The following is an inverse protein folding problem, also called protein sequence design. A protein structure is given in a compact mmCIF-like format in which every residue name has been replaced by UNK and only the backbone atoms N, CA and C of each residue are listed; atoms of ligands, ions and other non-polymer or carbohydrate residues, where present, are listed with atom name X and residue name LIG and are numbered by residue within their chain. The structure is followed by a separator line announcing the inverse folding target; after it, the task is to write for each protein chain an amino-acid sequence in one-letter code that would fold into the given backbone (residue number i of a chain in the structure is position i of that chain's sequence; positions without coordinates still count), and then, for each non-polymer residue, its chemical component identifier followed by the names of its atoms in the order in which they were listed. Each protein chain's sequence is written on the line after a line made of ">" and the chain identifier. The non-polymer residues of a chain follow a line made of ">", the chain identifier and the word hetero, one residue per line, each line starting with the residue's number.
data_IF_560109020978
#
_entry.id   IF_560109020978
#
_cell.length_a   1.000
_cell.length_b   1.000
_cell.length_c   1.000
_cell.angle_alpha   90.00
_cell.angle_beta   90.00
_cell.angle_gamma   90.00
#
_symmetry.space_group_name_H-M   'P 1'
#
loop_
_entity.id
_entity.type
_entity.pdbx_description
1 polymer ?
#
# COMPACT_ATOMS: atom_id res chain seq x y z
N UNK A 1 -57.57 14.92 8.83
CA UNK A 1 -56.54 14.12 7.98
C UNK A 1 -55.84 15.59 7.17
N UNK A 2 -54.99 15.88 8.07
CA UNK A 2 -53.53 16.87 7.44
C UNK A 2 -52.81 16.11 6.17
N UNK A 3 -52.25 16.70 5.35
CA UNK A 3 -51.94 16.21 3.80
C UNK A 3 -50.45 17.09 4.11
N UNK A 4 -49.44 16.18 4.63
CA UNK A 4 -48.48 16.47 5.32
C UNK A 4 -47.29 16.81 3.62
N UNK A 5 -46.91 17.99 3.54
CA UNK A 5 -45.95 18.91 2.61
C UNK A 5 -45.14 18.08 2.42
N UNK A 6 -44.19 17.92 1.50
CA UNK A 6 -42.85 17.66 0.73
C UNK A 6 -42.18 18.44 0.78
N UNK A 7 -41.02 18.41 1.72
CA UNK A 7 -39.92 19.27 1.11
C UNK A 7 -38.55 18.50 0.57
N UNK A 8 -38.55 19.27 -0.55
CA UNK A 8 -38.05 19.25 -1.75
C UNK A 8 -36.48 20.01 -1.22
N UNK A 9 -35.25 19.61 -0.86
CA UNK A 9 -33.97 19.26 -0.55
C UNK A 9 -32.96 20.27 -1.56
N UNK A 10 -32.73 21.59 -1.81
CA UNK A 10 -32.04 21.41 -3.10
C UNK A 10 -30.38 20.54 -3.07
N UNK A 11 -30.21 20.22 -4.14
CA UNK A 11 -28.64 19.77 -4.12
C UNK A 11 -27.81 20.62 -4.31
N UNK A 12 -26.66 21.05 -3.28
CA UNK A 12 -25.40 21.93 -3.79
C UNK A 12 -24.46 21.07 -4.59
N UNK A 13 -24.29 21.67 -6.02
CA UNK A 13 -23.59 21.18 -7.06
C UNK A 13 -21.91 21.86 -6.49
N UNK A 14 -21.09 21.22 -6.33
CA UNK A 14 -19.45 22.34 -6.73
C UNK A 14 -19.06 22.32 -7.93
N UNK A 15 -19.06 24.01 -7.73
CA UNK A 15 -18.65 24.29 -8.41
C UNK A 15 -16.89 23.54 -9.34
N UNK A 16 -16.64 23.52 -10.27
CA UNK A 16 -15.51 23.11 -10.70
C UNK A 16 -14.38 24.15 -11.28
N UNK A 17 -13.80 24.38 -10.62
CA UNK A 17 -12.66 25.25 -10.94
C UNK A 17 -11.59 24.40 -11.94
N UNK A 18 -11.80 25.39 -13.09
CA UNK A 18 -10.64 24.49 -14.28
C UNK A 18 -9.28 25.34 -13.95
N UNK A 19 -8.40 24.44 -13.74
CA UNK A 19 -6.64 25.23 -13.95
C UNK A 19 -6.48 25.22 -15.12
N UNK A 20 -6.40 25.66 -16.24
CA UNK A 20 -5.85 26.40 -17.68
C UNK A 20 -4.15 26.47 -17.45
N UNK A 21 -3.68 25.15 -17.60
CA UNK A 21 -2.20 24.59 -18.04
C UNK A 21 -1.85 25.35 -19.09
N UNK A 22 -1.46 26.81 -19.11
CA UNK A 22 -0.85 26.59 -20.87
C UNK A 22 0.20 26.17 -20.71
N UNK A 23 0.20 25.43 -22.24
CA UNK A 23 1.17 24.74 -22.79
C UNK A 23 2.00 25.33 -24.12
N UNK A 24 2.64 25.82 -24.09
CA UNK A 24 3.91 26.60 -24.69
C UNK A 24 4.35 25.67 -25.53
N UNK A 25 4.03 24.84 -26.45
CA UNK A 25 4.91 24.37 -27.62
C UNK A 25 5.76 25.01 -28.56
N UNK A 26 7.30 24.82 -28.28
CA UNK A 26 7.96 25.78 -29.35
C UNK A 26 8.25 24.19 -30.65
N UNK A 27 7.70 24.83 -31.77
CA UNK A 27 7.82 24.26 -32.97
C UNK A 27 9.30 24.78 -33.51
N UNK A 28 10.11 23.30 -33.45
CA UNK A 28 11.49 23.30 -34.35
C UNK A 28 11.10 23.23 -35.60
N UNK A 29 11.33 23.85 -36.52
CA UNK A 29 11.66 23.37 -37.80
C UNK A 29 12.78 23.47 -38.62
N UNK A 30 12.65 22.62 -39.44
CA UNK A 30 14.42 22.27 -40.28
C UNK A 30 15.02 21.26 -39.69
N UNK A 31 15.23 20.20 -40.84
CA UNK A 31 15.36 20.52 -42.20
C UNK A 31 15.52 18.91 -42.86
N UNK A 32 14.62 18.17 -43.81
CA UNK A 32 14.64 17.26 -44.56
C UNK A 32 15.89 17.53 -45.94
N UNK A 33 16.80 16.81 -46.03
CA UNK A 33 17.27 16.52 -47.37
C UNK A 33 17.23 15.21 -47.66
N UNK A 34 16.74 14.32 -48.44
CA UNK A 34 16.51 13.15 -48.47
C UNK A 34 17.19 13.49 -50.77
N UNK A 35 18.26 13.07 -50.90
CA UNK A 35 18.38 12.86 -52.49
C UNK A 35 18.44 11.45 -52.65
N UNK A 36 17.62 11.29 -53.67
CA UNK A 36 18.24 9.71 -54.52
C UNK A 36 19.43 9.85 -55.47
N UNK A 37 20.03 9.14 -55.10
CA UNK A 37 20.60 8.32 -56.96
C UNK A 37 21.01 6.77 -56.29
N UNK A 38 20.35 5.68 -57.88
CA UNK A 38 20.97 4.78 -57.43
C UNK A 38 21.23 5.12 -58.71
N UNK A 39 21.96 4.13 -60.02
CA UNK A 39 22.25 2.15 -59.61
C UNK A 39 23.51 1.75 -60.23
N UNK A 40 23.13 0.82 -59.68
CA UNK A 40 23.92 -0.61 -60.25
C UNK A 40 26.00 -0.79 -60.50
N UNK A 41 26.14 -1.84 -59.78
CA UNK A 41 26.21 -3.01 -60.34
C UNK A 41 27.00 -3.84 -59.59
N UNK A 42 27.30 -5.57 -59.57
CA UNK A 42 27.02 -6.71 -58.79
C UNK A 42 28.98 -7.20 -59.52
N UNK A 43 29.15 -7.69 -57.74
CA UNK A 43 30.04 -9.27 -58.27
C UNK A 43 30.28 -9.96 -57.10
N UNK A 44 29.83 -11.47 -56.65
CA UNK A 44 30.25 -12.85 -56.41
C UNK A 44 31.27 -12.52 -55.33
N UNK A 45 31.34 -13.25 -54.46
CA UNK A 45 32.52 -13.57 -53.67
C UNK A 45 32.37 -14.66 -52.63
N UNK A 46 31.75 -15.88 -52.00
CA UNK A 46 31.58 -16.53 -51.01
C UNK A 46 32.72 -16.57 -50.22
N UNK A 47 32.62 -16.41 -49.13
CA UNK A 47 33.59 -16.46 -47.72
C UNK A 47 33.15 -17.22 -46.45
N UNK A 48 33.83 -18.86 -46.36
CA UNK A 48 33.38 -19.05 -45.08
C UNK A 48 33.73 -18.81 -43.91
N UNK A 49 32.72 -18.41 -42.90
CA UNK A 49 33.19 -17.73 -41.56
C UNK A 49 31.80 -18.35 -40.70
N UNK A 50 32.18 -19.42 -40.24
CA UNK A 50 32.14 -20.22 -38.96
C UNK A 50 32.26 -19.69 -37.73
N UNK A 51 31.42 -18.89 -37.26
CA UNK A 51 31.69 -18.58 -35.83
C UNK A 51 30.39 -18.26 -35.53
N UNK A 52 29.92 -19.35 -34.62
CA UNK A 52 28.41 -19.37 -33.68
C UNK A 52 29.09 -18.44 -32.50
N UNK A 53 28.53 -16.98 -32.22
CA UNK A 53 28.84 -16.94 -30.48
C UNK A 53 27.79 -18.05 -29.80
N UNK A 54 28.82 -18.85 -29.13
CA UNK A 54 28.50 -19.79 -27.77
C UNK A 54 27.69 -19.34 -27.26
N UNK A 55 26.20 -19.98 -27.56
CA UNK A 55 24.99 -19.91 -25.89
C UNK A 55 25.98 -19.35 -25.19
N UNK A 56 25.18 -18.36 -24.67
CA UNK A 56 25.73 -17.97 -23.46
C UNK A 56 24.58 -18.91 -22.30
N UNK A 57 25.49 -19.67 -21.33
CA UNK A 57 24.73 -20.33 -20.07
C UNK A 57 23.65 -19.26 -19.40
N UNK A 58 22.69 -20.13 -19.08
CA UNK A 58 21.82 -19.71 -18.61
C UNK A 58 22.36 -19.61 -17.02
N UNK A 59 22.32 -17.78 -16.67
CA UNK A 59 22.86 -17.62 -15.26
C UNK A 59 22.30 -18.49 -14.17
N UNK A 60 22.06 -19.23 -13.70
CA UNK A 60 21.18 -19.70 -12.55
C UNK A 60 20.70 -18.83 -11.71
N UNK A 61 19.92 -18.03 -11.50
CA UNK A 61 19.81 -17.19 -10.53
C UNK A 61 19.79 -17.61 -9.24
N UNK A 62 20.34 -17.21 -8.08
CA UNK A 62 20.57 -17.69 -7.09
C UNK A 62 19.22 -18.18 -5.74
N UNK A 63 18.63 -19.58 -6.11
CA UNK A 63 17.59 -19.49 -5.40
C UNK A 63 17.75 -18.91 -4.23
N UNK A 64 16.80 -18.54 -3.54
CA UNK A 64 16.50 -17.98 -1.83
C UNK A 64 17.31 -18.76 -0.75
N UNK A 65 18.04 -18.73 -0.31
CA UNK A 65 18.40 -19.03 0.85
C UNK A 65 18.00 -19.61 1.91
N UNK A 66 17.39 -20.34 2.54
CA UNK A 66 16.72 -20.45 3.92
C UNK A 66 16.92 -19.66 4.86
N UNK A 67 15.98 -18.53 4.99
CA UNK A 67 16.21 -17.38 5.75
C UNK A 67 15.61 -17.82 7.32
N UNK A 68 16.62 -18.42 8.09
CA UNK A 68 16.33 -19.31 9.21
C UNK A 68 16.83 -17.94 10.03
N UNK A 69 16.85 -16.78 9.73
CA UNK A 69 17.18 -15.44 11.15
C UNK A 69 16.38 -15.03 11.61
N UNK A 70 16.33 -14.96 13.15
CA UNK A 70 14.78 -14.05 13.61
C UNK A 70 15.14 -12.74 13.14
N UNK A 71 13.55 -12.13 13.00
CA UNK A 71 13.19 -10.82 12.34
C UNK A 71 13.88 -9.77 13.52
N UNK A 72 14.57 -8.89 13.41
CA UNK A 72 15.23 -7.88 14.44
C UNK A 72 13.89 -6.91 14.43
N UNK A 73 13.39 -7.14 15.70
CA UNK A 73 12.78 -6.08 16.39
C UNK A 73 12.90 -4.61 16.82
N UNK A 74 12.87 -3.67 16.34
CA UNK A 74 13.75 -2.30 17.01
C UNK A 74 12.69 -1.32 17.77
N UNK A 75 10.86 -1.85 17.40
CA UNK A 75 9.86 -1.16 17.87
C UNK A 75 8.91 -2.52 18.31
N UNK A 76 8.41 -2.18 19.41
CA UNK A 76 8.18 -3.36 20.27
C UNK A 76 6.11 -3.05 20.25
N UNK A 77 6.06 -1.66 19.94
CA UNK A 77 4.78 -1.60 19.91
C UNK A 77 3.91 -1.39 18.68
N UNK A 78 5.29 -1.44 17.60
CA UNK A 78 4.85 -1.70 16.31
C UNK A 78 4.63 -3.12 15.67
N UNK A 79 5.69 -3.98 16.26
CA UNK A 79 5.32 -5.58 16.27
C UNK A 79 4.07 -5.96 16.57
N UNK A 80 3.68 -5.36 17.86
CA UNK A 80 2.54 -5.95 18.21
C UNK A 80 0.76 -5.33 17.69
N UNK A 81 1.40 -4.18 16.39
CA UNK A 81 0.24 -3.92 15.33
C UNK A 81 0.51 -4.78 14.03
N UNK A 82 1.57 -5.09 13.93
CA UNK A 82 2.40 -5.54 12.62
C UNK A 82 1.76 -7.43 12.68
N UNK A 83 1.49 -7.84 13.86
CA UNK A 83 1.57 -9.34 13.85
C UNK A 83 -0.53 -9.20 14.27
N UNK A 84 -0.35 -10.83 13.32
CA UNK A 84 -2.16 -10.80 13.05
C UNK A 84 -2.79 -10.63 11.88
N UNK A 85 -4.04 -10.43 11.50
CA UNK A 85 -4.75 -10.24 10.33
C UNK A 85 -4.75 -8.94 10.11
N UNK A 86 -4.51 -8.36 8.95
CA UNK A 86 -4.44 -7.05 8.01
C UNK A 86 -5.79 -7.26 7.25
N UNK A 87 -6.50 -5.85 7.11
CA UNK A 87 -6.64 -5.97 5.59
C UNK A 87 -5.50 -5.17 4.43
N UNK A 88 -5.66 -5.77 3.27
CA UNK A 88 -4.88 -4.72 2.16
C UNK A 88 -5.56 -4.62 0.74
N UNK A 89 -4.63 -3.59 0.14
CA UNK A 89 -5.20 -2.79 -0.65
C UNK A 89 -3.72 -2.98 -1.83
N UNK A 90 -4.15 -2.78 -3.20
CA UNK A 90 -3.90 -2.79 -4.17
C UNK A 90 -4.68 -1.46 -5.40
N UNK A 91 -4.35 -0.24 -5.34
CA UNK A 91 -4.99 0.54 -5.95
C UNK A 91 -6.18 0.49 -7.06
N UNK A 92 -5.44 -0.80 -7.89
CA UNK A 92 -6.16 -0.62 -9.33
C UNK A 92 -6.89 -1.59 -9.19
N UNK A 93 -7.39 -2.46 -7.88
CA UNK A 93 -8.52 -3.83 -7.89
C UNK A 93 -9.41 -2.83 -7.05
N UNK A 94 -9.43 -2.30 -5.73
CA UNK A 94 -10.62 -1.19 -5.48
C UNK A 94 -10.15 -0.29 -4.37
N UNK A 95 -10.78 0.60 -4.07
CA UNK A 95 -10.69 1.22 -2.96
C UNK A 95 -11.70 1.11 -1.84
N UNK A 96 -12.78 0.35 -2.22
CA UNK A 96 -13.46 -0.21 -0.72
C UNK A 96 -13.43 -1.16 -0.39
N UNK A 97 -13.38 -2.43 -1.29
CA UNK A 97 -12.97 -3.81 -1.18
C UNK A 97 -11.38 -3.83 -1.01
N UNK A 98 -11.16 -4.52 0.23
CA UNK A 98 -10.00 -5.13 0.29
C UNK A 98 -9.94 -6.21 0.44
N UNK A 99 -8.49 -6.63 0.22
CA UNK A 99 -7.74 -7.92 0.87
C UNK A 99 -7.41 -8.83 1.95
N UNK A 100 -7.03 -9.43 2.35
CA UNK A 100 -6.60 -10.09 3.52
C UNK A 100 -5.14 -10.50 3.36
N UNK A 101 -4.42 -10.10 4.83
CA UNK A 101 -3.31 -10.76 4.92
C UNK A 101 -2.94 -10.97 6.58
N UNK A 102 -1.94 -11.89 6.13
CA UNK A 102 -1.83 -12.44 7.90
C UNK A 102 -0.54 -12.23 8.38
N UNK A 103 0.16 -11.56 9.16
CA UNK A 103 1.25 -11.71 9.69
C UNK A 103 1.34 -12.81 10.97
N UNK A 104 2.40 -13.41 11.15
CA UNK A 104 2.66 -14.83 11.47
C UNK A 104 3.86 -14.37 12.08
N UNK A 105 4.25 -14.84 13.73
CA UNK A 105 5.01 -15.44 14.23
C UNK A 105 5.21 -16.75 14.84
N UNK A 106 6.72 -17.42 14.00
CA UNK A 106 7.12 -18.57 14.55
C UNK A 106 8.72 -18.39 14.80
N UNK A 107 8.55 -18.34 16.53
CA UNK A 107 9.64 -18.57 16.98
C UNK A 107 10.71 -17.21 16.74
N UNK A 108 9.76 -16.28 16.52
CA UNK A 108 10.92 -14.80 16.29
C UNK A 108 11.48 -14.62 14.91
N UNK A 109 10.45 -15.62 13.93
CA UNK A 109 10.66 -15.43 12.53
C UNK A 109 9.26 -15.34 11.96
N UNK A 110 9.13 -13.49 11.57
CA UNK A 110 7.70 -13.02 10.90
C UNK A 110 7.90 -13.26 9.60
N UNK A 111 6.11 -13.72 8.90
CA UNK A 111 6.22 -13.91 7.75
C UNK A 111 5.03 -13.36 7.89
N UNK A 112 4.54 -13.10 6.46
CA UNK A 112 3.41 -12.69 5.61
C UNK A 112 2.95 -13.36 5.05
N UNK A 113 1.37 -13.77 4.67
CA UNK A 113 0.83 -14.34 3.47
C UNK A 113 -0.38 -13.23 2.95
N UNK A 114 -0.72 -12.97 1.99
CA UNK A 114 -2.34 -12.22 2.07
C UNK A 114 -2.57 -12.05 0.52
N UNK A 115 -3.59 -12.24 0.01
CA UNK A 115 -4.56 -11.60 -1.82
C UNK A 115 -5.16 -10.82 -1.31
N UNK A 116 -5.56 -9.75 -2.29
CA UNK A 116 -6.39 -9.12 -2.90
C UNK A 116 -7.17 -9.43 -4.23
N UNK A 117 -8.44 -9.71 -4.28
CA UNK A 117 -8.97 -10.16 -5.52
C UNK A 117 -10.07 -9.04 -6.05
N UNK A 118 -9.80 -8.83 -7.28
CA UNK A 118 -11.17 -8.03 -7.86
C UNK A 118 -12.44 -8.99 -7.97
N UNK A 119 -12.80 -8.08 -7.90
CA UNK A 119 -14.84 -8.38 -8.34
C UNK A 119 -14.95 -8.50 -9.62
N UNK A 120 -16.69 -8.46 -9.44
CA UNK A 120 -17.27 -8.64 -10.90
C UNK A 120 -16.86 -7.57 -12.04
N UNK A 121 -16.46 -6.51 -11.58
CA UNK A 121 -16.31 -5.30 -12.52
C UNK A 121 -14.82 -4.82 -12.72
N UNK A 122 -14.09 -6.52 -12.11
CA UNK A 122 -12.52 -6.63 -12.51
C UNK A 122 -12.14 -8.32 -12.10
N UNK A 123 -12.59 -8.72 -13.01
CA UNK A 123 -12.51 -10.04 -13.04
C UNK A 123 -11.23 -10.59 -13.49
N UNK A 124 -10.60 -11.10 -12.47
CA UNK A 124 -9.34 -11.71 -12.68
C UNK A 124 -8.24 -10.59 -12.24
N UNK A 125 -8.74 -9.52 -11.64
CA UNK A 125 -7.64 -8.80 -11.46
C UNK A 125 -7.09 -8.95 -9.74
N UNK A 126 -5.83 -9.15 -9.34
CA UNK A 126 -5.03 -9.47 -8.08
C UNK A 126 -3.81 -8.87 -7.89
N UNK A 127 -3.51 -9.03 -6.43
CA UNK A 127 -2.42 -8.77 -5.79
C UNK A 127 -2.54 -9.91 -5.03
N UNK A 128 -1.10 -10.69 -4.65
CA UNK A 128 -0.92 -11.59 -3.95
C UNK A 128 0.67 -11.07 -3.05
N UNK A 129 1.06 -11.12 -1.86
CA UNK A 129 2.49 -10.85 -0.94
C UNK A 129 2.42 -12.21 -0.24
N UNK A 130 3.81 -12.77 -0.07
CA UNK A 130 4.22 -13.66 0.69
C UNK A 130 5.95 -13.10 0.93
N UNK A 131 6.11 -14.09 1.94
CA UNK A 131 7.25 -13.66 2.43
C UNK A 131 7.94 -13.49 4.01
N UNK A 132 8.63 -12.88 4.40
CA UNK A 132 9.17 -12.99 5.79
C UNK A 132 9.78 -11.14 5.26
N UNK A 133 9.48 -10.81 6.84
CA UNK A 133 9.90 -9.62 7.98
C UNK A 133 10.84 -9.94 8.29
N UNK A 134 12.08 -8.69 7.73
CA UNK A 134 13.00 -9.08 8.35
C UNK A 134 13.76 -7.84 9.18
N UNK A 135 12.93 -6.63 9.48
CA UNK A 135 13.02 -5.67 10.76
C UNK A 135 11.57 -4.78 10.65
N UNK A 136 11.91 -4.78 12.30
CA UNK A 136 10.60 -3.99 12.13
C UNK A 136 10.71 -2.44 13.67
N UNK A 137 10.61 -1.85 12.69
CA UNK A 137 11.05 0.17 13.54
C UNK A 137 9.69 0.70 13.59
N UNK A 138 10.01 1.76 14.68
CA UNK A 138 8.52 1.95 14.77
C UNK A 138 7.20 2.43 13.90
N UNK A 139 7.90 3.07 12.89
CA UNK A 139 6.96 3.33 11.61
C UNK A 139 6.98 2.80 9.94
N UNK A 140 8.47 2.06 9.99
CA UNK A 140 8.65 0.94 8.70
C UNK A 140 8.67 -0.27 9.43
N UNK A 141 8.79 -1.70 8.37
CA UNK A 141 9.31 -2.65 7.98
C UNK A 141 9.76 -3.17 6.92
N UNK A 142 10.65 -3.95 7.42
CA UNK A 142 11.31 -4.28 5.93
C UNK A 142 10.83 -6.12 5.73
N UNK A 143 10.32 -5.95 4.69
CA UNK A 143 9.69 -7.40 4.06
C UNK A 143 10.57 -8.20 2.72
N UNK A 144 10.92 -9.78 2.61
CA UNK A 144 11.89 -9.78 1.74
C UNK A 144 10.82 -10.83 1.43
N UNK A 145 10.57 -11.15 0.06
CA UNK A 145 9.47 -11.87 -0.59
C UNK A 145 8.98 -11.74 -2.08
N UNK A 146 8.36 -12.06 -2.37
CA UNK A 146 7.17 -12.09 -3.40
C UNK A 146 5.85 -11.42 -3.47
N UNK A 147 5.50 -10.46 -4.60
CA UNK A 147 4.63 -9.56 -5.01
C UNK A 147 4.22 -10.03 -6.30
N UNK A 148 3.14 -10.40 -6.07
CA UNK A 148 2.54 -10.49 -7.38
C UNK A 148 1.26 -10.10 -7.81
N UNK A 149 1.55 -8.85 -9.06
CA UNK A 149 0.06 -8.23 -9.37
C UNK A 149 -0.11 -8.58 -10.68
N UNK A 150 -1.78 -8.86 -10.97
CA UNK A 150 -2.28 -8.66 -12.45
C UNK A 150 -3.52 -7.93 -12.70
N UNK A 151 -3.31 -7.13 -13.21
CA UNK A 151 -4.40 -6.26 -13.65
C UNK A 151 -4.89 -5.53 -15.18
N UNK A 152 -5.70 -6.07 -15.08
CA UNK A 152 -6.29 -6.38 -16.85
C UNK A 152 -5.76 -5.41 -17.43
N UNK A 153 -6.17 -4.10 -17.15
CA UNK A 153 -5.89 -2.86 -18.43
C UNK A 153 -4.23 -2.57 -17.88
N UNK A 154 -3.64 -3.23 -17.14
CA UNK A 154 -1.84 -2.69 -16.79
C UNK A 154 -0.85 -3.24 -17.53
N UNK A 155 0.17 -3.02 -17.82
CA UNK A 155 1.25 -4.18 -18.38
C UNK A 155 0.57 -5.27 -19.17
N UNK A 156 -0.15 -5.16 -20.24
CA UNK A 156 -1.08 -5.69 -21.30
C UNK A 156 -2.07 -6.88 -20.32
N UNK A 157 -2.43 -6.71 -19.21
CA UNK A 157 -2.96 -7.88 -18.19
C UNK A 157 -2.07 -8.05 -17.94
N UNK A 158 -1.34 -8.92 -18.18
CA UNK A 158 -0.06 -9.96 -17.87
C UNK A 158 0.14 -9.68 -16.24
N UNK A 159 0.49 -11.26 -15.72
CA UNK A 159 0.87 -11.15 -14.20
C UNK A 159 2.38 -10.51 -14.05
N UNK A 160 2.54 -9.82 -13.19
CA UNK A 160 4.18 -9.13 -12.91
C UNK A 160 4.42 -9.80 -11.41
N UNK A 161 5.49 -10.16 -11.50
CA UNK A 161 6.31 -11.03 -9.95
C UNK A 161 7.31 -10.25 -10.05
N UNK A 162 7.68 -9.68 -8.71
CA UNK A 162 8.73 -8.50 -8.08
C UNK A 162 9.03 -10.10 -6.91
N UNK A 163 9.98 -9.72 -7.11
CA UNK A 163 11.02 -11.06 -5.93
C UNK A 163 11.70 -9.82 -5.35
N UNK A 164 12.23 -9.72 -4.16
CA UNK A 164 13.40 -8.74 -3.69
C UNK A 164 12.54 -8.27 -1.94
N UNK A 165 13.84 -7.37 -1.68
CA UNK A 165 13.73 -6.63 -0.12
C UNK A 165 12.70 -5.27 -0.69
N UNK A 166 11.72 -4.99 -0.18
CA UNK A 166 10.95 -3.36 0.42
C UNK A 166 10.52 -2.97 1.47
N UNK A 167 10.42 -1.98 1.49
CA UNK A 167 10.30 -1.12 2.96
C UNK A 167 8.75 -0.59 2.50
N UNK A 168 8.37 -1.35 4.06
CA UNK A 168 6.57 -0.42 4.11
C UNK A 168 7.29 0.18 5.02
N UNK A 169 6.08 1.62 4.93
CA UNK A 169 6.34 2.61 5.84
C UNK A 169 4.97 3.32 6.19
N UNK A 170 4.77 3.69 7.10
CA UNK A 170 4.08 4.74 7.98
C UNK A 170 4.47 6.17 7.50
N UNK A 171 3.26 7.33 6.52
CA UNK A 171 3.64 8.39 5.92
C UNK A 171 2.66 9.28 6.52
N UNK A 172 2.97 10.65 6.63
CA UNK A 172 2.05 11.38 6.95
C UNK A 172 0.55 11.31 8.02
N UNK A 173 0.78 10.30 8.64
CA UNK A 173 -0.06 9.88 9.88
C UNK A 173 -1.16 9.01 9.30
N UNK A 174 -1.15 8.14 7.97
CA UNK A 174 -1.87 7.14 7.38
C UNK A 174 -2.20 5.62 8.55
N UNK A 175 -3.48 5.49 8.38
CA UNK A 175 -3.57 4.43 9.44
C UNK A 175 -3.07 2.83 8.46
N UNK A 176 -2.14 3.00 7.65
CA UNK A 176 -1.66 1.56 6.92
C UNK A 176 0.10 2.24 7.04
N UNK A 177 0.82 0.96 6.36
CA UNK A 177 1.89 0.65 6.14
C UNK A 177 1.95 0.71 4.33
N UNK A 178 2.63 1.40 3.45
CA UNK A 178 2.32 1.68 2.07
C UNK A 178 4.13 1.15 1.55
N UNK A 179 4.15 0.34 1.03
CA UNK A 179 5.57 0.11 0.04
C UNK A 179 5.88 1.06 -0.96
N UNK A 180 7.16 1.57 -0.26
CA UNK A 180 7.84 2.89 -0.90
C UNK A 180 8.50 2.24 -2.75
N UNK A 181 8.72 1.04 -2.47
CA UNK A 181 9.49 0.86 -4.11
C UNK A 181 8.18 0.61 -4.82
N UNK A 182 7.63 1.70 -4.93
CA UNK A 182 6.37 1.93 -5.68
C UNK A 182 6.16 1.28 -7.30
N UNK A 183 7.34 1.55 -8.00
CA UNK A 183 7.11 1.75 -9.72
C UNK A 183 6.94 0.15 -9.80
N UNK A 184 6.00 -0.21 -11.04
CA UNK A 184 5.41 -1.35 -11.92
C UNK A 184 6.62 -1.31 -12.63
N UNK A 185 7.60 -2.52 -12.61
CA UNK A 185 8.52 -2.47 -13.75
C UNK A 185 8.44 -2.79 -15.17
N UNK A 186 7.33 -3.04 -15.72
CA UNK A 186 6.59 -3.35 -16.99
C UNK A 186 6.00 -2.00 -17.71
N UNK A 187 5.47 -1.53 -17.13
CA UNK A 187 4.38 -0.18 -17.00
C UNK A 187 4.77 1.39 -16.63
N UNK A 188 5.52 1.64 -16.04
CA UNK A 188 5.82 2.71 -15.98
C UNK A 188 4.46 3.22 -14.32
N UNK A 189 3.62 3.05 -14.53
CA UNK A 189 2.91 3.14 -13.14
C UNK A 189 3.02 3.09 -12.18
N UNK A 190 2.59 3.35 -10.80
CA UNK A 190 2.73 3.24 -9.71
C UNK A 190 2.01 2.86 -9.07
N UNK A 191 2.11 0.81 -8.10
CA UNK A 191 1.33 0.18 -7.47
C UNK A 191 1.21 0.80 -6.18
N UNK A 192 0.24 1.19 -5.79
CA UNK A 192 0.33 1.64 -4.01
C UNK A 192 -0.07 0.23 -3.15
N UNK A 193 0.45 -0.48 -3.11
CA UNK A 193 0.13 -2.01 -2.24
C UNK A 193 0.55 -1.01 -0.23
N UNK A 194 -1.00 -1.04 0.42
CA UNK A 194 -1.28 -0.74 1.23
C UNK A 194 -1.81 -2.13 2.33
N UNK A 195 -0.97 -1.96 3.57
CA UNK A 195 -1.01 -3.26 4.83
C UNK A 195 -1.86 -2.36 6.14
N UNK A 196 -3.31 -2.41 6.18
CA UNK A 196 -4.23 -1.37 7.18
C UNK A 196 -3.70 -1.92 8.62
N UNK A 197 -3.71 -0.83 9.38
CA UNK A 197 -3.70 -1.25 10.86
C UNK A 197 -4.88 -2.01 11.05
N UNK A 198 -4.61 -2.74 12.18
CA UNK A 198 -6.05 -3.61 12.36
C UNK A 198 -6.59 -2.81 13.44
N UNK A 199 -7.59 -3.10 13.02
CA UNK A 199 -8.63 -2.06 14.32
C UNK A 199 -8.19 -3.18 15.61
N UNK A 200 -7.93 -1.57 16.50
CA UNK A 200 -7.86 -1.98 17.66
C UNK A 200 -9.34 -2.37 18.44
N UNK A 201 -9.48 -3.39 18.53
CA UNK A 201 -10.73 -3.62 19.23
C UNK A 201 -10.70 -2.74 20.71
N UNK A 202 -10.90 -2.17 21.39
CA UNK A 202 -10.77 -1.37 22.55
C UNK A 202 -10.95 -2.56 23.41
N UNK A 203 -9.73 -3.16 23.97
CA UNK A 203 -9.51 -3.95 25.12
C UNK A 203 -11.00 -3.80 26.30
N UNK A 204 -11.40 -4.75 26.25
CA UNK A 204 -12.62 -4.90 27.11
C UNK A 204 -11.75 -5.05 28.63
N UNK A 205 -11.44 -3.80 29.26
CA UNK A 205 -11.55 -3.42 30.85
C UNK A 205 -11.68 -2.09 30.99
N UNK A 206 -13.23 -2.04 31.02
CA UNK A 206 -13.59 -0.29 31.95
C UNK A 206 -12.76 -0.22 32.74
N UNK A 207 -11.43 0.70 32.62
CA UNK A 207 -11.22 1.34 33.90
C UNK A 207 -11.87 1.47 35.08
N UNK A 208 -12.12 0.91 35.94
CA UNK A 208 -12.89 1.32 36.85
C UNK A 208 -12.73 2.40 37.87
N UNK A 209 -13.25 3.30 37.12
CA UNK A 209 -13.65 4.87 38.46
C UNK A 209 -13.17 5.00 39.67
N UNK A 210 -12.31 5.15 40.12
CA UNK A 210 -12.08 5.34 41.42
C UNK A 210 -13.59 6.18 42.10
N UNK A 211 -14.38 5.22 42.61
CA UNK A 211 -15.78 5.55 43.74
C UNK A 211 -15.23 6.55 44.30
N UNK A 212 -15.05 7.69 44.44
CA UNK A 212 -14.81 9.13 45.81
C UNK A 212 -15.93 8.49 46.35
N UNK A 213 -16.02 8.00 47.67
CA UNK A 213 -16.69 7.84 48.74
C UNK A 213 -16.67 9.51 49.20
N UNK A 214 -17.76 10.20 49.27
CA UNK A 214 -18.31 11.55 49.89
C UNK A 214 -18.45 11.51 51.21
N UNK A 215 -17.31 11.45 51.94
CA UNK A 215 -17.72 11.06 53.48
C UNK A 215 -18.47 12.69 54.02
N UNK A 216 -19.33 12.83 54.65
CA UNK A 216 -19.77 13.62 55.84
C UNK A 216 -19.69 14.86 55.65
N UNK A 217 -20.92 15.68 55.30
CA UNK A 217 -21.16 17.32 56.00
C UNK A 217 -21.85 16.95 57.72
N UNK A 218 -21.08 17.16 58.55
CA UNK A 218 -21.79 17.51 59.80
C UNK A 218 -22.72 19.13 59.77
N UNK A 219 -24.10 18.37 59.96
CA UNK A 219 -24.90 19.66 60.49
C UNK A 219 -24.72 20.07 61.56
N UNK A 220 -23.97 21.22 61.97
CA UNK A 220 -23.85 22.18 63.54
C UNK A 220 -25.05 22.63 63.57
N UNK A 221 -25.34 22.59 65.00
CA UNK A 221 -26.49 23.19 65.03
C UNK A 221 -26.39 24.32 65.94
N UNK A 222 -27.14 25.55 65.40
CA UNK A 222 -26.99 26.58 66.06
C UNK A 222 -27.79 27.10 67.40
N UNK A 223 -27.08 27.27 68.32
CA UNK A 223 -27.25 27.30 69.58
C UNK A 223 -28.14 29.05 70.02
N UNK A 224 -29.44 29.56 69.91
CA UNK A 224 -29.85 30.46 70.46
C UNK A 224 -28.95 31.10 71.86
N UNK A 225 -28.53 32.42 71.47
CA UNK A 225 -28.67 33.05 73.00
C UNK A 225 -29.21 34.63 72.47
N UNK A 226 -29.88 34.85 73.58
CA UNK A 226 -30.75 36.22 74.32
C UNK A 226 -29.74 37.42 74.46
N UNK A 227 -30.21 38.18 74.42
CA UNK A 227 -29.87 39.64 75.86
C UNK A 227 -29.34 40.87 75.39
N UNK A 228 -30.37 41.54 75.62
CA UNK A 228 -30.05 42.95 76.22
C UNK A 228 -28.23 43.75 75.84
N UNK A 229 -28.42 45.02 75.58
CA UNK A 229 -28.33 46.13 75.96
C UNK A 229 -28.75 47.76 75.49
#
# INVERSE_FOLDING_TARGET
>A
MPIAMMMKTPLLIPTLLAIALSLTASAGTLRAQSGAATPDNPTTGPGPGAEAPAALTPETAPASAPVTAKTRVLDKGAYAKLVGDHSISLQWISWSKFGKGTVTDTDGVLAIEGEHRGDASNPGDYMTIKGHITEVDATTFTFNGTIVTRISHIAGGEAVTRQGTYTFAITKNRPYWRMQEMNNPKDGVVDYIDIYFRRSTPSSTPAAKPSGSKSGEGKEPKKRKTSER
#
